data_IF_340589828301
#
_entry.id   IF_340589828301
#
_cell.length_a   1.000
_cell.length_b   1.000
_cell.length_c   1.000
_cell.angle_alpha   90.00
_cell.angle_beta   90.00
_cell.angle_gamma   90.00
#
_symmetry.space_group_name_H-M   'P 1'
#
loop_
_entity.id
_entity.type
_entity.pdbx_description
1 polymer ?
#
# COMPACT_ATOMS: atom_id res chain seq x y z
N UNK A 1 3.21 -23.01 40.85
CA UNK A 1 2.09 -22.57 39.58
C UNK A 1 1.63 -21.07 39.80
N UNK A 2 2.39 -20.45 38.60
CA UNK A 2 2.81 -18.88 38.87
C UNK A 2 1.34 -19.14 37.33
N UNK A 3 -0.07 -18.37 38.23
CA UNK A 3 -0.79 -17.68 37.42
C UNK A 3 -1.11 -16.20 37.30
N UNK A 4 -0.58 -15.63 36.30
CA UNK A 4 -0.37 -14.31 35.88
C UNK A 4 -1.80 -13.87 35.06
N UNK A 5 -2.86 -13.02 35.94
CA UNK A 5 -3.62 -12.78 34.70
C UNK A 5 -3.69 -11.03 34.95
N UNK A 6 -3.64 -10.23 34.46
CA UNK A 6 -3.72 -8.80 34.74
C UNK A 6 -4.50 -7.99 33.50
N UNK A 7 -5.31 -7.57 34.29
CA UNK A 7 -6.18 -6.51 33.41
C UNK A 7 -7.28 -6.50 32.23
N UNK A 8 -7.95 -6.45 31.87
CA UNK A 8 -7.93 -5.03 31.32
C UNK A 8 -10.21 -4.32 31.82
N UNK A 9 -9.95 -3.89 33.37
CA UNK A 9 -11.78 -2.83 32.81
C UNK A 9 -11.46 -1.89 32.00
N UNK A 10 -12.66 -1.69 31.86
CA UNK A 10 -13.04 -0.66 30.86
C UNK A 10 -14.00 0.31 31.62
N UNK A 11 -14.68 0.32 32.58
CA UNK A 11 -15.46 1.31 32.83
C UNK A 11 -15.06 2.88 32.93
N UNK A 12 -16.27 3.63 31.68
CA UNK A 12 -16.21 4.99 31.90
C UNK A 12 -16.29 5.69 30.57
N UNK A 13 -18.17 5.59 30.18
CA UNK A 13 -18.57 6.83 31.24
C UNK A 13 -18.80 8.21 30.04
N UNK A 14 -20.58 8.13 29.70
CA UNK A 14 -20.79 8.63 29.13
C UNK A 14 -20.62 10.20 29.25
N UNK A 15 -20.26 11.38 27.87
CA UNK A 15 -20.39 12.50 28.73
C UNK A 15 -21.83 13.33 27.22
N UNK A 16 -22.96 13.55 28.08
CA UNK A 16 -23.98 13.62 27.29
C UNK A 16 -23.71 15.27 27.66
N UNK A 17 -23.87 16.51 26.37
CA UNK A 17 -24.00 17.90 26.57
C UNK A 17 -25.18 17.97 25.59
N UNK A 18 -26.07 18.30 26.26
CA UNK A 18 -27.51 18.99 25.77
C UNK A 18 -27.13 20.44 26.11
N UNK A 19 -28.09 21.19 25.60
CA UNK A 19 -28.37 22.80 25.59
C UNK A 19 -28.84 23.38 24.02
N UNK A 20 -29.66 23.46 23.73
CA UNK A 20 -30.63 24.57 23.88
C UNK A 20 -30.70 25.96 22.85
N UNK A 21 -30.80 26.08 21.99
CA UNK A 21 -32.76 26.12 21.78
C UNK A 21 -33.03 28.21 21.64
N UNK A 22 -32.86 28.79 20.67
CA UNK A 22 -33.50 29.82 20.84
C UNK A 22 -33.38 30.37 18.94
N UNK A 23 -34.73 29.85 18.12
CA UNK A 23 -36.41 30.46 18.20
C UNK A 23 -36.04 31.98 17.49
N UNK A 24 -36.04 31.98 16.27
CA UNK A 24 -36.95 32.78 15.55
C UNK A 24 -36.77 34.97 15.92
N UNK A 25 -37.17 35.69 15.21
CA UNK A 25 -38.04 35.81 13.64
C UNK A 25 -37.73 36.42 12.66
N UNK A 26 -38.80 36.09 11.39
CA UNK A 26 -38.86 36.58 10.38
C UNK A 26 -39.25 37.80 11.01
N UNK A 27 -37.85 39.00 9.63
CA UNK A 27 -38.85 40.15 9.21
C UNK A 27 -38.39 41.08 7.43
N UNK A 28 -39.33 40.90 6.66
CA UNK A 28 -39.56 41.54 5.74
C UNK A 28 -39.77 43.21 6.36
N UNK A 29 -39.19 43.59 5.11
CA UNK A 29 -39.87 45.00 4.90
C UNK A 29 -38.25 46.05 3.45
N UNK A 30 -39.58 45.86 2.64
CA UNK A 30 -38.81 46.84 1.51
C UNK A 30 -38.50 48.18 1.89
N UNK A 31 -37.75 48.57 1.30
CA UNK A 31 -38.09 50.08 0.65
C UNK A 31 -36.72 50.95 -0.12
N UNK A 32 -37.11 50.78 -1.60
CA UNK A 32 -36.96 52.17 -2.08
C UNK A 32 -35.01 53.05 -1.79
N UNK A 33 -34.23 52.84 -2.15
CA UNK A 33 -33.28 54.52 -2.50
C UNK A 33 -32.94 54.18 -3.69
N UNK A 34 -33.17 55.11 -5.18
CA UNK A 34 -32.13 55.52 -6.03
C UNK A 34 -31.37 54.61 -6.97
N UNK A 35 -32.07 54.19 -8.04
CA UNK A 35 -31.90 54.74 -9.09
C UNK A 35 -31.28 55.91 -9.20
N UNK A 36 -29.81 56.10 -9.23
CA UNK A 36 -29.41 57.54 -9.76
C UNK A 36 -27.69 57.49 -10.37
N UNK A 37 -27.56 57.50 -11.72
CA UNK A 37 -26.16 57.37 -12.11
C UNK A 37 -25.38 56.14 -12.87
N UNK A 38 -26.21 56.43 -14.09
CA UNK A 38 -25.43 55.01 -15.41
C UNK A 38 -24.63 56.88 -15.68
N UNK A 39 -23.01 56.43 -14.94
CA UNK A 39 -21.68 56.98 -15.53
C UNK A 39 -21.14 56.25 -16.37
N UNK A 40 -21.52 56.62 -17.98
CA UNK A 40 -20.34 55.67 -18.63
C UNK A 40 -18.92 55.93 -18.24
N UNK A 41 -17.82 55.58 -17.05
CA UNK A 41 -16.66 55.93 -16.85
C UNK A 41 -15.58 55.11 -17.71
N UNK A 42 -14.86 55.83 -18.84
CA UNK A 42 -13.88 55.01 -19.05
C UNK A 42 -13.19 54.49 -18.70
N UNK A 43 -13.60 53.02 -18.63
CA UNK A 43 -12.76 51.94 -18.07
C UNK A 43 -11.45 52.26 -18.26
N UNK A 44 -10.47 52.75 -17.35
CA UNK A 44 -8.61 52.68 -17.52
C UNK A 44 -8.69 51.58 -18.97
N UNK A 45 -8.12 51.79 -20.02
CA UNK A 45 -7.59 51.04 -21.27
C UNK A 45 -6.42 50.17 -20.51
N UNK A 46 -6.47 48.90 -19.90
CA UNK A 46 -5.83 48.00 -19.47
C UNK A 46 -4.81 47.87 -20.56
N UNK A 47 -3.28 48.26 -20.70
CA UNK A 47 -2.23 48.63 -22.23
C UNK A 47 -2.07 47.00 -21.91
N UNK A 48 -2.58 47.07 -23.52
CA UNK A 48 -2.11 45.48 -24.27
C UNK A 48 -0.55 45.13 -23.74
N UNK A 49 -0.04 45.95 -23.62
CA UNK A 49 1.42 45.30 -23.27
C UNK A 49 1.35 44.93 -21.74
N UNK A 50 0.76 44.82 -21.18
CA UNK A 50 0.47 44.54 -19.94
C UNK A 50 0.11 43.04 -19.53
N UNK A 51 -0.94 42.92 -20.44
CA UNK A 51 -1.36 41.63 -20.50
C UNK A 51 -0.88 40.93 -21.26
N UNK A 52 0.21 41.30 -22.18
CA UNK A 52 1.63 40.63 -23.00
C UNK A 52 2.17 39.71 -21.92
N UNK A 53 2.48 41.12 -21.01
CA UNK A 53 4.16 40.83 -19.76
C UNK A 53 3.14 39.25 -18.70
N UNK A 54 1.94 39.48 -18.61
CA UNK A 54 1.30 38.66 -17.50
C UNK A 54 0.84 37.21 -18.35
N UNK A 55 0.57 37.31 -19.40
CA UNK A 55 0.91 36.26 -20.65
C UNK A 55 2.46 35.64 -20.19
N UNK A 56 2.96 35.88 -20.72
CA UNK A 56 4.67 35.65 -20.90
C UNK A 56 5.36 34.80 -19.27
N UNK A 57 5.26 35.46 -18.66
CA UNK A 57 5.21 35.54 -16.81
C UNK A 57 4.29 33.76 -16.46
N UNK A 58 2.93 33.79 -16.83
CA UNK A 58 2.32 32.73 -17.05
C UNK A 58 2.78 31.52 -17.94
N UNK A 59 3.16 31.72 -18.96
CA UNK A 59 3.78 30.55 -19.79
C UNK A 59 5.24 30.25 -19.31
N UNK A 60 5.89 31.17 -18.81
CA UNK A 60 7.12 30.87 -17.86
C UNK A 60 6.87 30.05 -16.30
N UNK A 61 6.02 30.23 -15.98
CA UNK A 61 4.99 29.25 -14.32
C UNK A 61 4.87 28.30 -15.08
N UNK A 62 3.99 27.85 -16.08
CA UNK A 62 3.30 26.66 -16.48
C UNK A 62 4.38 25.40 -17.68
N UNK A 63 5.71 26.53 -18.14
CA UNK A 63 7.07 25.72 -18.33
C UNK A 63 7.10 24.86 -16.79
N UNK A 64 7.87 26.07 -15.90
CA UNK A 64 8.10 25.08 -14.53
C UNK A 64 7.19 24.19 -13.90
N UNK A 65 6.41 24.34 -13.85
CA UNK A 65 5.09 23.61 -13.51
C UNK A 65 5.20 21.93 -14.31
N UNK A 66 4.94 21.94 -15.65
CA UNK A 66 5.02 21.15 -16.31
C UNK A 66 6.28 20.30 -16.26
N UNK A 67 7.50 20.86 -16.15
CA UNK A 67 8.60 20.19 -15.69
C UNK A 67 8.80 19.40 -14.31
N UNK A 68 8.84 20.46 -13.52
CA UNK A 68 7.87 19.59 -12.03
C UNK A 68 7.36 18.54 -12.03
N UNK A 69 6.19 18.66 -12.77
CA UNK A 69 5.18 17.23 -13.19
C UNK A 69 6.00 16.06 -13.56
N UNK A 70 6.99 16.54 -14.66
CA UNK A 70 7.83 15.29 -15.26
C UNK A 70 8.47 14.49 -14.55
N UNK A 71 9.03 15.48 -13.85
CA UNK A 71 10.13 14.63 -12.31
C UNK A 71 9.52 14.22 -11.41
N UNK A 72 8.29 14.70 -11.08
CA UNK A 72 7.51 13.87 -10.44
C UNK A 72 7.00 12.44 -10.95
N UNK A 73 6.52 12.32 -11.97
CA UNK A 73 6.18 11.24 -12.37
C UNK A 73 7.06 10.41 -12.80
N UNK A 74 8.54 10.62 -12.94
CA UNK A 74 9.81 9.55 -13.25
C UNK A 74 10.28 9.04 -11.90
N UNK A 75 10.06 10.22 -10.75
CA UNK A 75 10.19 9.62 -8.97
C UNK A 75 9.33 8.55 -9.16
N UNK A 76 7.87 8.96 -8.89
CA UNK A 76 6.56 8.21 -8.56
C UNK A 76 6.90 6.64 -9.70
N UNK A 77 7.20 6.64 -10.79
CA UNK A 77 7.37 5.67 -11.38
C UNK A 77 8.62 5.00 -10.77
N UNK A 78 9.44 5.24 -10.34
CA UNK A 78 10.87 5.02 -9.87
C UNK A 78 10.48 4.23 -8.49
N UNK A 79 9.91 4.83 -7.61
CA UNK A 79 8.88 4.60 -6.23
C UNK A 79 8.06 3.30 -6.58
N UNK A 80 7.11 3.76 -7.37
CA UNK A 80 6.31 2.32 -7.54
C UNK A 80 7.27 1.51 -7.79
N UNK A 81 8.12 1.08 -8.91
CA UNK A 81 8.61 -0.13 -9.42
C UNK A 81 9.89 -0.28 -8.16
N UNK A 82 10.39 -0.02 -7.21
CA UNK A 82 10.83 0.07 -5.71
C UNK A 82 10.06 -0.75 -4.73
N UNK A 83 8.68 -0.22 -4.96
CA UNK A 83 7.66 -1.10 -3.85
C UNK A 83 7.20 -2.14 -4.40
N UNK A 84 7.31 -2.50 -5.54
CA UNK A 84 7.22 -3.88 -6.12
C UNK A 84 7.94 -4.61 -6.04
N UNK A 85 9.05 -4.29 -5.81
CA UNK A 85 10.19 -4.93 -5.49
C UNK A 85 10.16 -5.56 -4.42
N UNK A 86 9.60 -4.60 -3.23
CA UNK A 86 9.60 -5.31 -1.95
C UNK A 86 8.65 -5.96 -1.69
N UNK A 87 7.50 -5.38 -2.21
CA UNK A 87 6.16 -6.45 -1.71
C UNK A 87 6.87 -7.90 -2.51
N UNK A 88 7.70 -8.01 -3.49
CA UNK A 88 7.77 -9.49 -3.92
C UNK A 88 9.05 -9.98 -3.01
N UNK A 89 10.33 -9.21 -2.30
CA UNK A 89 10.76 -10.13 -1.49
C UNK A 89 10.11 -10.29 0.21
N UNK A 90 8.72 -9.54 0.31
CA UNK A 90 8.14 -10.05 1.47
C UNK A 90 7.43 -11.14 1.08
N UNK A 91 6.76 -10.96 0.10
CA UNK A 91 6.13 -12.77 -0.59
C UNK A 91 7.05 -13.29 -0.27
N UNK A 92 7.91 -13.71 -1.21
CA UNK A 92 9.06 -14.36 -1.30
C UNK A 92 9.79 -14.79 0.61
N UNK A 93 9.56 -14.06 1.69
CA UNK A 93 10.23 -14.63 2.66
C UNK A 93 9.21 -15.48 3.59
N UNK A 94 7.69 -14.73 3.00
CA UNK A 94 6.52 -15.29 3.79
C UNK A 94 6.15 -16.69 3.06
N UNK A 95 6.66 -17.00 1.89
CA UNK A 95 6.45 -18.31 1.60
C UNK A 95 7.52 -19.22 1.63
N UNK A 96 8.62 -18.26 1.98
CA UNK A 96 10.25 -19.74 3.02
C UNK A 96 9.51 -19.58 4.24
N UNK A 97 9.10 -18.94 5.15
CA UNK A 97 8.47 -18.65 6.27
C UNK A 97 7.69 -19.99 6.19
N UNK A 98 6.84 -19.82 5.51
CA UNK A 98 5.40 -21.12 5.57
C UNK A 98 6.11 -22.45 5.41
N UNK A 99 6.90 -22.75 4.28
CA UNK A 99 7.75 -24.13 4.20
C UNK A 99 8.93 -23.98 5.48
N UNK A 100 9.41 -23.68 6.45
CA UNK A 100 10.10 -23.87 7.44
C UNK A 100 8.76 -24.28 8.28
N UNK A 101 7.79 -23.91 8.33
CA UNK A 101 6.69 -23.76 9.65
C UNK A 101 6.17 -25.76 9.45
N UNK A 102 5.93 -25.38 8.26
CA UNK A 102 5.38 -26.91 7.73
C UNK A 102 6.63 -28.40 7.93
N UNK A 103 7.63 -27.55 7.75
CA UNK A 103 8.99 -28.26 8.11
C UNK A 103 8.73 -28.93 9.55
N UNK A 104 8.50 -28.19 10.05
CA UNK A 104 8.88 -28.11 11.30
C UNK A 104 7.66 -28.84 12.13
N UNK A 105 6.62 -28.32 11.26
CA UNK A 105 5.11 -29.73 11.90
C UNK A 105 5.57 -30.80 11.55
N UNK A 106 5.92 -31.11 10.52
CA UNK A 106 6.47 -32.62 9.99
C UNK A 106 7.72 -33.36 11.25
N UNK A 107 8.60 -32.67 11.74
CA UNK A 107 9.69 -33.23 12.68
C UNK A 107 9.23 -33.10 13.80
N UNK A 108 8.02 -32.27 13.95
CA UNK A 108 7.52 -32.48 15.38
C UNK A 108 6.47 -33.85 15.47
N UNK A 109 6.25 -34.25 14.45
CA UNK A 109 5.34 -35.33 14.45
C UNK A 109 6.35 -36.26 14.41
N UNK A 110 6.98 -36.81 13.51
CA UNK A 110 8.55 -37.59 13.21
C UNK A 110 8.84 -37.57 14.52
N UNK A 111 8.70 -36.93 15.67
CA UNK A 111 9.45 -37.35 17.10
C UNK A 111 8.23 -37.50 17.86
N UNK A 112 7.08 -36.96 17.35
CA UNK A 112 5.81 -37.94 18.68
C UNK A 112 6.08 -39.54 18.00
N UNK A 113 6.27 -39.71 16.46
CA UNK A 113 5.98 -40.98 16.69
C UNK A 113 6.94 -41.74 17.09
N UNK A 114 8.36 -41.60 16.67
CA UNK A 114 9.58 -42.03 17.47
C UNK A 114 9.64 -42.47 18.73
N UNK A 115 8.65 -41.05 20.16
CA UNK A 115 8.50 -41.24 21.32
C UNK A 115 7.49 -42.59 21.17
N UNK A 116 6.22 -42.76 20.33
CA UNK A 116 5.48 -43.61 20.55
C UNK A 116 6.03 -45.22 20.16
N UNK A 117 6.91 -45.64 19.49
CA UNK A 117 7.29 -46.58 18.94
C UNK A 117 8.75 -46.74 20.23
N UNK A 118 8.75 -45.81 20.61
CA UNK A 118 10.44 -46.30 21.87
C UNK A 118 9.18 -46.61 23.13
N UNK A 119 8.28 -46.42 23.26
CA UNK A 119 7.16 -46.30 24.55
C UNK A 119 6.98 -48.49 24.17
N UNK A 120 6.60 -48.69 22.89
CA UNK A 120 6.23 -49.74 22.46
C UNK A 120 7.48 -50.70 23.14
N UNK A 121 9.06 -50.54 22.63
CA UNK A 121 10.04 -51.29 22.30
C UNK A 121 10.72 -51.32 23.84
N UNK A 122 10.17 -50.37 24.81
CA UNK A 122 10.55 -50.28 25.65
C UNK A 122 9.19 -51.41 26.91
N UNK A 123 8.44 -50.78 26.62
CA UNK A 123 7.77 -52.20 27.29
C UNK A 123 7.70 -53.21 26.74
N UNK A 124 7.89 -53.93 25.21
CA UNK A 124 7.87 -55.09 24.74
C UNK A 124 9.48 -55.36 25.74
N UNK A 125 10.53 -54.67 25.68
CA UNK A 125 11.77 -55.12 26.60
C UNK A 125 11.39 -55.38 28.20
N UNK A 126 10.62 -54.62 28.70
CA UNK A 126 10.60 -55.20 30.16
C UNK A 126 9.27 -56.16 30.32
N UNK A 127 8.56 -56.81 29.46
CA UNK A 127 7.86 -57.89 29.48
C UNK A 127 9.00 -59.44 29.60
N UNK A 128 10.04 -58.94 28.10
CA UNK A 128 10.86 -60.16 27.92
C UNK A 128 11.86 -59.87 29.55
N UNK A 129 12.18 -59.28 30.36
CA UNK A 129 12.94 -58.98 31.47
C UNK A 129 12.12 -59.54 32.24
N UNK A 130 10.97 -59.40 32.52
CA UNK A 130 10.06 -59.88 33.62
C UNK A 130 9.98 -61.21 33.71
N UNK A 131 9.83 -62.16 31.94
CA UNK A 131 9.81 -63.18 32.03
C UNK A 131 10.79 -63.88 32.11
N UNK A 132 12.15 -63.42 31.82
CA UNK A 132 13.54 -63.98 32.23
C UNK A 132 13.68 -64.31 33.28
N UNK A 133 13.81 -62.90 34.43
CA UNK A 133 13.54 -63.06 35.74
C UNK A 133 12.99 -63.92 36.78
N UNK A 134 11.64 -64.12 36.19
CA UNK A 134 10.88 -65.46 36.90
C UNK A 134 11.07 -67.00 36.44
N UNK A 135 11.90 -66.70 35.07
CA UNK A 135 12.39 -68.12 34.65
C UNK A 135 13.66 -68.26 35.57
N UNK A 136 14.67 -67.71 35.93
CA UNK A 136 15.70 -67.08 36.55
C UNK A 136 15.25 -67.82 38.41
N UNK A 137 14.38 -67.42 38.56
CA UNK A 137 13.82 -67.73 40.12
C UNK A 137 13.36 -69.38 40.02
N UNK A 138 12.53 -69.77 39.28
CA UNK A 138 12.17 -70.64 39.03
C UNK A 138 13.74 -71.97 38.99
N UNK A 139 14.00 -71.09 38.05
CA UNK A 139 15.54 -72.55 37.53
C UNK A 139 15.99 -72.14 39.18
N UNK A 140 16.22 -71.30 39.77
CA UNK A 140 17.02 -71.44 41.48
C UNK A 140 16.31 -72.19 42.35
N UNK A 141 15.22 -72.05 42.35
CA UNK A 141 14.30 -73.00 43.13
C UNK A 141 14.38 -74.41 43.18
N UNK A 142 14.74 -74.98 42.10
CA UNK A 142 14.73 -75.88 41.64
C UNK A 142 15.98 -76.63 41.97
N UNK A 143 17.13 -75.87 41.63
CA UNK A 143 18.52 -76.08 42.12
C UNK A 143 19.55 -76.70 41.26
N UNK A 144 20.52 -76.23 40.97
CA UNK A 144 21.86 -76.71 40.17
C UNK A 144 21.86 -78.10 39.51
N UNK A 145 20.57 -79.13 40.33
CA UNK A 145 21.34 -80.64 40.16
C UNK A 145 19.58 -81.18 39.29
N UNK A 146 18.43 -80.35 38.99
CA UNK A 146 17.52 -80.75 38.43
C UNK A 146 17.87 -81.55 36.78
N UNK A 147 18.80 -81.21 36.16
CA UNK A 147 18.81 -81.51 35.28
C UNK A 147 19.45 -83.20 35.27
N UNK A 148 20.64 -83.04 36.32
CA UNK A 148 21.24 -84.53 36.73
C UNK A 148 20.67 -85.27 37.10
N UNK A 149 19.50 -84.89 38.16
CA UNK A 149 18.48 -85.88 38.54
C UNK A 149 17.70 -86.18 37.37
N UNK A 150 17.50 -85.49 36.44
CA UNK A 150 16.11 -86.13 35.52
C UNK A 150 16.87 -87.36 34.46
N UNK A 151 18.32 -86.97 34.30
CA UNK A 151 19.44 -88.01 33.55
C UNK A 151 19.38 -89.24 34.26
N UNK A 152 19.80 -88.87 35.93
CA UNK A 152 19.67 -90.29 36.61
C UNK A 152 18.32 -91.49 36.62
N UNK A 153 17.44 -90.80 36.26
CA UNK A 153 16.31 -91.75 36.10
C UNK A 153 16.10 -92.21 34.74
N UNK A 154 16.44 -93.63 34.29
CA UNK A 154 16.74 -94.34 33.88
C UNK A 154 15.39 -94.63 32.89
N UNK A 155 14.25 -94.59 33.22
CA UNK A 155 13.23 -94.96 32.07
C UNK A 155 12.91 -93.35 31.06
N UNK A 156 13.45 -92.27 31.22
CA UNK A 156 12.99 -91.17 30.35
C UNK A 156 14.27 -90.48 30.05
N UNK A 157 15.05 -90.57 29.70
CA UNK A 157 16.56 -89.84 29.34
C UNK A 157 16.16 -89.35 27.68
N UNK A 158 15.50 -90.14 26.88
CA UNK A 158 15.39 -89.33 25.74
C UNK A 158 14.06 -88.00 25.78
N UNK A 159 13.29 -88.17 26.61
CA UNK A 159 12.01 -86.71 26.99
C UNK A 159 12.94 -85.83 27.16
N UNK A 160 13.70 -86.18 28.14
CA UNK A 160 14.34 -85.28 28.87
C UNK A 160 15.74 -84.20 28.16
N UNK A 161 16.48 -84.93 27.41
CA UNK A 161 17.07 -84.62 26.13
C UNK A 161 16.10 -83.79 25.31
N UNK A 162 15.30 -83.98 24.55
CA UNK A 162 14.49 -83.41 23.99
C UNK A 162 13.96 -82.11 24.48
N UNK A 163 13.57 -81.58 25.47
CA UNK A 163 13.34 -81.02 26.73
C UNK A 163 14.20 -80.23 26.69
N UNK A 164 15.27 -80.31 26.90
CA UNK A 164 16.59 -79.64 27.54
C UNK A 164 17.04 -78.92 26.45
N UNK A 165 16.61 -79.58 25.27
CA UNK A 165 17.24 -78.84 23.46
C UNK A 165 16.05 -77.86 23.57
N UNK A 166 14.76 -77.92 23.97
CA UNK A 166 14.13 -76.95 23.50
C UNK A 166 13.73 -75.87 23.97
N UNK A 167 14.25 -76.16 25.55
CA UNK A 167 14.69 -74.82 26.66
C UNK A 167 16.09 -74.12 25.85
N UNK A 168 16.79 -74.39 25.85
CA UNK A 168 18.28 -74.01 25.19
C UNK A 168 17.74 -73.50 23.97
N UNK A 169 16.84 -73.85 22.35
CA UNK A 169 16.35 -73.21 22.06
C UNK A 169 15.64 -71.83 22.04
N UNK A 170 14.18 -71.99 23.12
CA UNK A 170 13.94 -70.64 23.49
C UNK A 170 14.71 -69.61 24.35
N UNK A 171 15.64 -70.05 25.20
CA UNK A 171 16.59 -68.84 25.59
C UNK A 171 17.39 -68.51 24.86
N UNK A 172 18.21 -68.88 23.75
CA UNK A 172 18.79 -68.60 22.42
C UNK A 172 17.63 -67.52 22.03
N UNK A 173 16.49 -67.69 21.36
CA UNK A 173 15.80 -66.67 20.86
C UNK A 173 15.05 -65.61 22.04
N UNK A 174 15.31 -65.88 23.54
CA UNK A 174 15.04 -64.99 23.75
C UNK A 174 16.01 -63.43 24.20
N UNK A 175 17.36 -64.49 23.98
CA UNK A 175 18.61 -63.36 24.48
C UNK A 175 19.00 -62.74 22.92
N UNK A 176 18.72 -63.58 21.75
CA UNK A 176 18.52 -62.45 20.37
C UNK A 176 17.32 -61.66 20.21
N UNK A 177 15.99 -61.87 21.06
CA UNK A 177 14.78 -60.65 20.64
C UNK A 177 15.37 -60.05 21.95
N UNK A 178 16.10 -59.85 22.97
CA UNK A 178 16.38 -58.46 23.62
C UNK A 178 17.33 -58.13 23.01
N UNK A 179 18.03 -58.42 22.19
CA UNK A 179 19.76 -57.67 21.59
C UNK A 179 19.16 -56.99 20.23
N UNK A 180 18.08 -57.83 19.44
CA UNK A 180 16.94 -56.91 18.81
C UNK A 180 16.18 -55.55 19.31
N UNK A 181 15.82 -55.88 20.40
CA UNK A 181 14.91 -54.57 21.02
C UNK A 181 15.66 -53.65 21.21
N UNK A 182 17.04 -54.12 22.17
CA UNK A 182 18.08 -53.68 22.55
C UNK A 182 18.82 -52.30 20.78
N UNK A 183 18.95 -52.54 20.28
CA UNK A 183 19.79 -52.21 19.11
C UNK A 183 18.38 -51.10 18.63
N UNK A 184 17.24 -51.70 18.15
CA UNK A 184 16.38 -50.96 17.99
C UNK A 184 15.92 -49.53 18.95
N UNK A 185 16.41 -49.91 19.86
CA UNK A 185 16.24 -48.54 20.71
C UNK A 185 17.50 -47.90 21.19
N UNK A 186 18.38 -48.70 20.47
CA UNK A 186 19.65 -47.52 20.10
C UNK A 186 19.83 -46.74 19.04
N UNK A 187 18.56 -47.57 17.98
CA UNK A 187 18.63 -46.50 16.70
C UNK A 187 17.78 -45.81 16.71
N UNK A 188 16.67 -45.33 17.47
CA UNK A 188 15.63 -45.33 17.77
C UNK A 188 16.07 -43.90 18.50
N UNK A 189 17.35 -43.94 19.84
CA UNK A 189 17.47 -42.59 20.03
C UNK A 189 18.16 -41.92 19.10
N UNK A 190 19.02 -42.57 18.92
CA UNK A 190 19.75 -41.28 17.63
C UNK A 190 19.32 -41.14 16.90
N UNK A 191 18.28 -41.72 16.16
CA UNK A 191 17.30 -40.42 15.24
C UNK A 191 16.45 -39.33 16.39
N UNK A 192 15.66 -39.61 17.54
CA UNK A 192 15.38 -38.97 18.44
C UNK A 192 16.66 -37.45 18.77
N UNK A 193 17.82 -37.88 19.01
CA UNK A 193 18.57 -36.65 18.83
C UNK A 193 19.00 -36.05 17.10
N UNK A 194 18.77 -36.84 16.73
CA UNK A 194 19.19 -35.95 14.89
C UNK A 194 17.67 -34.99 14.57
N UNK A 195 16.50 -35.44 15.21
CA UNK A 195 15.11 -35.14 15.16
C UNK A 195 14.90 -33.38 15.83
N UNK A 196 15.27 -33.95 17.11
CA UNK A 196 15.58 -32.82 17.62
C UNK A 196 16.68 -31.14 17.54
N UNK A 197 18.01 -32.30 17.02
CA UNK A 197 18.57 -31.15 16.13
C UNK A 197 18.33 -30.03 14.69
N UNK A 198 17.26 -31.03 14.05
CA UNK A 198 17.01 -30.94 13.33
C UNK A 198 15.98 -29.55 13.27
N UNK A 199 15.02 -30.15 14.41
CA UNK A 199 14.00 -29.10 15.28
C UNK A 199 14.53 -27.85 15.33
N UNK A 200 15.82 -27.67 16.47
CA UNK A 200 16.65 -26.67 16.88
C UNK A 200 17.11 -25.70 15.52
N UNK A 201 17.42 -26.55 14.63
CA UNK A 201 17.92 -25.73 13.27
C UNK A 201 16.87 -24.84 12.42
N UNK A 202 15.91 -25.58 12.42
CA UNK A 202 14.63 -24.96 12.02
C UNK A 202 13.80 -23.76 12.70
N UNK A 203 14.07 -24.31 14.17
CA UNK A 203 13.47 -23.23 15.07
C UNK A 203 14.52 -21.90 15.17
N UNK A 204 15.71 -22.18 14.82
CA UNK A 204 16.52 -20.82 14.90
C UNK A 204 16.37 -19.98 13.56
N UNK A 205 16.19 -20.73 12.12
CA UNK A 205 15.83 -20.71 10.86
C UNK A 205 14.46 -19.54 11.00
N UNK A 206 13.46 -20.29 11.44
CA UNK A 206 12.37 -19.62 11.58
C UNK A 206 12.27 -18.40 12.23
N UNK A 207 12.97 -18.07 13.19
CA UNK A 207 13.05 -16.82 14.23
C UNK A 207 13.53 -15.53 13.34
N UNK A 208 14.94 -16.37 12.05
CA UNK A 208 15.91 -15.11 11.27
C UNK A 208 14.34 -14.68 10.16
N UNK A 209 13.93 -15.90 9.99
CA UNK A 209 13.30 -15.05 8.74
C UNK A 209 11.96 -14.82 9.20
N UNK A 210 11.50 -14.25 10.60
CA UNK A 210 10.74 -13.87 11.64
C UNK A 210 11.00 -12.30 11.25
N UNK A 211 12.11 -12.46 11.63
CA UNK A 211 13.04 -10.99 12.12
C UNK A 211 13.00 -10.48 10.35
N UNK A 212 13.61 -10.69 9.57
CA UNK A 212 13.84 -10.46 8.03
C UNK A 212 12.28 -10.04 7.59
N UNK A 213 11.22 -10.77 7.76
CA UNK A 213 9.51 -10.54 7.21
C UNK A 213 9.48 -9.25 8.25
N UNK A 214 9.48 -9.03 9.20
CA UNK A 214 9.27 -7.70 9.89
C UNK A 214 10.34 -6.69 9.44
N UNK A 215 11.63 -6.62 9.71
CA UNK A 215 12.26 -5.51 8.53
C UNK A 215 11.42 -5.27 7.42
N UNK A 216 11.46 -6.19 6.35
CA UNK A 216 11.38 -6.08 4.81
C UNK A 216 9.36 -5.70 5.12
N UNK A 217 8.28 -5.98 6.02
CA UNK A 217 7.02 -5.18 6.21
C UNK A 217 7.24 -3.62 6.14
N UNK A 218 8.37 -3.30 7.40
CA UNK A 218 8.10 -2.03 7.53
C UNK A 218 9.31 -1.00 6.23
N UNK A 219 10.37 -1.55 5.93
CA UNK A 219 10.31 -0.90 4.73
C UNK A 219 9.30 -0.77 3.86
N UNK A 220 8.59 -1.58 3.19
CA UNK A 220 7.49 -2.12 2.22
C UNK A 220 6.64 -0.87 2.57
N UNK A 221 6.21 -0.37 4.07
CA UNK A 221 5.04 0.69 4.77
C UNK A 221 5.96 2.24 4.19
N UNK A 222 7.29 1.74 4.54
CA UNK A 222 8.18 3.52 4.51
C UNK A 222 7.78 3.80 2.59
N UNK A 223 8.13 2.30 1.68
CA UNK A 223 8.03 3.26 0.68
C UNK A 223 6.77 3.29 0.44
N UNK A 224 5.81 2.70 0.60
CA UNK A 224 4.45 3.00 0.20
C UNK A 224 4.12 4.72 0.43
N UNK A 225 4.32 4.50 1.71
CA UNK A 225 4.18 6.57 2.17
C UNK A 225 4.99 7.24 1.36
N UNK A 226 6.11 7.03 1.03
CA UNK A 226 6.54 7.49 -0.10
C UNK A 226 6.04 7.87 -1.45
N UNK A 227 5.56 6.66 -2.31
CA UNK A 227 4.83 6.80 -3.31
C UNK A 227 3.63 7.30 -3.15
N UNK A 228 2.81 7.19 -1.78
CA UNK A 228 1.50 7.88 -1.92
C UNK A 228 1.78 9.84 -1.25
N UNK A 229 3.03 9.74 -0.78
CA UNK A 229 3.40 11.14 -0.71
C UNK A 229 3.52 11.55 -1.92
N UNK A 230 4.39 11.16 -3.27
CA UNK A 230 4.57 11.76 -4.21
C UNK A 230 3.14 11.55 -5.35
N UNK A 231 2.39 10.74 -5.11
CA UNK A 231 1.04 10.26 -6.35
C UNK A 231 0.42 11.71 -5.47
N UNK A 232 0.53 12.24 -3.99
CA UNK A 232 -0.50 13.45 -3.54
C UNK A 232 0.15 14.87 -4.50
N UNK A 233 1.33 15.16 -4.52
CA UNK A 233 2.24 16.10 -5.03
C UNK A 233 2.09 15.81 -6.31
N UNK A 234 1.95 14.89 -6.95
CA UNK A 234 1.58 14.84 -8.89
C UNK A 234 0.38 15.08 -9.39
N UNK A 235 -0.85 14.68 -8.06
CA UNK A 235 -2.05 15.67 -8.24
C UNK A 235 -2.21 16.80 -8.04
N UNK A 236 -1.23 17.42 -7.19
CA UNK A 236 -1.41 19.05 -6.68
C UNK A 236 -0.84 19.65 -8.20
N UNK A 237 0.09 19.49 -8.44
CA UNK A 237 1.24 20.02 -9.37
C UNK A 237 0.25 19.50 -10.77
N UNK A 238 -0.27 18.92 -11.39
CA UNK A 238 -1.09 18.25 -12.56
C UNK A 238 -2.59 19.45 -12.21
N UNK A 239 -3.12 19.66 -11.26
CA UNK A 239 -3.75 20.04 -10.60
C UNK A 239 -3.91 21.64 -11.61
N UNK A 240 -2.66 22.56 -10.41
CA UNK A 240 -2.18 23.76 -10.72
C UNK A 240 -1.57 24.25 -12.55
N UNK A 241 -1.28 22.75 -13.15
CA UNK A 241 -0.78 23.00 -14.69
C UNK A 241 -1.88 23.09 -15.38
N UNK A 242 -3.35 22.80 -15.11
CA UNK A 242 -4.60 22.68 -15.73
C UNK A 242 -5.03 24.24 -15.28
N UNK A 243 -5.24 24.51 -13.75
CA UNK A 243 -5.68 25.79 -13.79
C UNK A 243 -4.78 27.39 -14.96
N UNK A 244 -3.41 26.96 -14.67
CA UNK A 244 -2.62 28.15 -14.82
C UNK A 244 -2.61 27.84 -16.73
N UNK A 245 -2.98 26.68 -17.12
CA UNK A 245 -2.98 26.80 -18.81
C UNK A 245 -4.37 27.03 -19.38
N UNK A 246 -5.60 27.29 -18.44
CA UNK A 246 -6.96 27.88 -18.42
C UNK A 246 -6.91 29.13 -18.36
N UNK A 247 -6.21 29.70 -17.92
CA UNK A 247 -5.99 31.04 -17.49
C UNK A 247 -5.20 31.96 -18.58
N UNK A 248 -4.02 30.46 -18.99
CA UNK A 248 -3.42 31.40 -20.57
C UNK A 248 -3.92 31.46 -21.63
N UNK A 249 -4.86 30.40 -21.63
CA UNK A 249 -6.37 30.59 -22.76
C UNK A 249 -6.88 31.75 -22.70
N UNK A 250 -7.46 32.10 -21.53
CA UNK A 250 -7.88 33.04 -21.24
C UNK A 250 -7.72 34.39 -21.06
N UNK A 251 -6.75 34.67 -21.46
CA UNK A 251 -5.94 35.98 -21.46
C UNK A 251 -5.21 36.03 -22.85
N UNK A 252 -4.91 34.74 -23.36
CA UNK A 252 -4.65 34.58 -24.84
C UNK A 252 -6.07 35.32 -25.73
N UNK A 253 -6.90 35.01 -25.51
CA UNK A 253 -8.71 35.07 -26.08
C UNK A 253 -8.74 36.80 -26.04
N UNK A 254 -8.63 37.24 -24.62
CA UNK A 254 -8.63 38.72 -23.65
C UNK A 254 -8.05 39.65 -24.96
N UNK A 255 -6.56 38.95 -25.24
CA UNK A 255 -5.42 39.91 -25.83
C UNK A 255 -5.97 39.97 -27.26
N UNK A 256 -6.46 38.78 -28.10
CA UNK A 256 -6.86 38.40 -29.21
C UNK A 256 -7.98 39.63 -29.34
N UNK A 257 -8.75 39.44 -28.81
CA UNK A 257 -10.12 40.21 -28.46
C UNK A 257 -9.71 41.96 -28.42
N UNK A 258 -8.84 42.26 -27.58
CA UNK A 258 -8.44 43.79 -27.44
C UNK A 258 -7.66 43.94 -29.02
N UNK A 259 -6.76 43.06 -29.51
CA UNK A 259 -6.31 43.24 -30.74
C UNK A 259 -7.53 43.68 -31.91
N UNK A 260 -7.91 42.83 -32.03
CA UNK A 260 -9.42 42.94 -32.76
C UNK A 260 -10.36 44.37 -32.87
N UNK A 261 -10.48 44.52 -31.57
CA UNK A 261 -11.57 46.10 -30.90
C UNK A 261 -10.31 47.10 -31.87
N UNK A 262 -9.29 46.73 -31.20
CA UNK A 262 -8.39 48.13 -31.36
C UNK A 262 -8.02 48.36 -33.25
N UNK A 263 -8.64 47.07 -34.11
CA UNK A 263 -7.85 47.24 -35.51
C UNK A 263 -9.36 47.62 -35.38
N UNK A 264 -10.62 47.21 -35.37
CA UNK A 264 -11.57 47.99 -35.78
C UNK A 264 -12.28 49.39 -35.37
N UNK A 265 -11.08 50.24 -34.29
CA UNK A 265 -11.32 51.20 -33.87
C UNK A 265 -10.39 52.12 -34.79
N UNK A 266 -9.56 51.63 -35.14
CA UNK A 266 -8.75 52.39 -36.18
C UNK A 266 -8.91 52.26 -37.58
N UNK A 267 -9.60 51.15 -37.98
CA UNK A 267 -10.28 51.02 -39.26
C UNK A 267 -11.68 52.14 -39.16
N UNK A 268 -12.12 52.60 -38.11
CA UNK A 268 -13.34 53.70 -37.98
C UNK A 268 -13.08 54.92 -38.55
N UNK A 269 -11.97 54.90 -37.85
CA UNK A 269 -11.27 56.65 -37.37
C UNK A 269 -10.33 56.78 -38.78
N UNK A 270 -9.99 55.72 -39.81
CA UNK A 270 -9.17 55.73 -41.49
C UNK A 270 -10.56 56.47 -41.92
N UNK A 271 -11.95 54.94 -41.96
CA UNK A 271 -12.79 55.64 -42.43
C UNK A 271 -13.53 57.11 -42.40
N UNK A 272 -14.08 57.87 -41.14
CA UNK A 272 -14.10 58.94 -40.74
C UNK A 272 -13.80 60.12 -41.27
N UNK A 273 -11.96 59.39 -40.95
CA UNK A 273 -10.60 60.50 -41.87
C UNK A 273 -10.97 60.89 -43.52
N UNK A 274 -11.48 59.56 -44.45
CA UNK A 274 -11.92 59.29 -45.55
C UNK A 274 -12.81 60.20 -45.82
N UNK A 275 -14.04 59.96 -45.20
CA UNK A 275 -15.34 60.46 -45.52
C UNK A 275 -14.98 62.20 -45.40
N UNK A 276 -14.39 62.58 -44.04
CA UNK A 276 -14.38 63.92 -43.98
C UNK A 276 -13.26 64.61 -44.44
N UNK A 277 -12.30 63.87 -45.28
CA UNK A 277 -11.38 64.38 -46.79
C UNK A 277 -12.49 64.02 -48.33
N UNK A 278 -13.13 63.44 -48.45
CA UNK A 278 -13.99 63.56 -49.23
C UNK A 278 -15.27 65.06 -48.96
N UNK A 279 -15.59 64.90 -47.96
CA UNK A 279 -16.26 66.60 -47.46
C UNK A 279 -15.65 67.47 -47.89
N UNK A 280 -14.54 67.70 -47.42
CA UNK A 280 -13.62 68.40 -47.42
C UNK A 280 -13.32 68.81 -49.26
N UNK A 281 -12.74 67.76 -49.80
CA UNK A 281 -12.35 67.94 -51.25
C UNK A 281 -13.73 68.50 -52.00
N UNK A 282 -15.16 67.73 -51.84
CA UNK A 282 -16.27 68.56 -52.50
C UNK A 282 -16.79 69.72 -52.22
N UNK A 283 -16.64 70.48 -50.52
CA UNK A 283 -16.44 71.33 -50.69
C UNK A 283 -15.65 72.66 -51.36
N UNK A 284 -14.50 72.13 -51.46
CA UNK A 284 -13.56 73.04 -51.96
C UNK A 284 -13.88 72.79 -53.79
N UNK A 285 -14.41 71.88 -54.05
CA UNK A 285 -15.22 71.65 -55.20
C UNK A 285 -16.39 72.78 -55.80
N UNK A 286 -16.71 72.41 -54.58
CA UNK A 286 -18.44 73.31 -54.61
C UNK A 286 -18.28 75.05 -54.60
N UNK A 287 -16.64 75.10 -54.08
CA UNK A 287 -16.27 76.28 -53.77
C UNK A 287 -15.49 77.25 -55.24
N UNK A 288 -15.11 75.91 -56.00
CA UNK A 288 -14.81 76.30 -57.00
C UNK A 288 -15.34 76.57 -58.59
N UNK A 289 -16.61 75.32 -58.45
CA UNK A 289 -17.93 75.79 -59.43
C UNK A 289 -18.43 77.04 -58.98
N UNK A 290 -18.87 77.39 -57.58
CA UNK A 290 -19.42 78.55 -57.00
C UNK A 290 -18.23 80.21 -57.38
N UNK A 291 -17.07 79.66 -57.68
CA UNK A 291 -15.64 80.94 -58.40
C UNK A 291 -15.95 80.85 -59.86
N UNK A 292 -16.51 79.66 -60.12
CA UNK A 292 -16.38 79.60 -61.83
C UNK A 292 -18.14 80.33 -62.43
N UNK A 293 -19.02 80.28 -61.51
CA UNK A 293 -20.59 80.28 -61.83
C UNK A 293 -20.57 81.54 -60.94
N UNK A 294 -20.36 82.72 -61.72
CA UNK A 294 -21.34 84.30 -60.91
C UNK A 294 -22.21 84.36 -60.53
N UNK A 295 -22.65 83.52 -59.03
CA UNK A 295 -23.94 83.63 -58.68
C UNK A 295 -23.59 83.70 -57.27
N UNK A 296 -23.86 84.41 -56.33
CA UNK A 296 -23.63 84.36 -54.66
C UNK A 296 -24.16 83.56 -53.77
N UNK A 297 -23.48 82.59 -52.66
CA UNK A 297 -23.82 81.56 -52.02
C UNK A 297 -24.78 82.61 -51.06
N UNK A 298 -26.22 81.83 -50.60
CA UNK A 298 -27.03 82.28 -49.69
C UNK A 298 -26.35 82.03 -48.03
N UNK A 299 -26.92 82.57 -46.74
CA UNK A 299 -26.25 82.25 -46.07
C UNK A 299 -26.71 81.44 -45.19
N UNK A 300 -25.54 80.82 -44.21
CA UNK A 300 -25.32 80.22 -43.10
C UNK A 300 -26.64 79.70 -41.84
N UNK A 301 -27.17 78.86 -41.83
CA UNK A 301 -28.26 78.49 -40.87
C UNK A 301 -27.57 78.64 -39.32
N UNK A 302 -27.59 79.54 -38.89
CA UNK A 302 -26.92 79.29 -37.39
C UNK A 302 -28.31 78.47 -36.31
N UNK A 303 -27.43 77.38 -36.04
CA UNK A 303 -28.44 76.46 -34.75
C UNK A 303 -28.52 77.58 -33.44
N UNK A 304 -29.41 77.62 -33.37
CA UNK A 304 -29.98 78.38 -31.38
C UNK A 304 -30.23 76.78 -30.80
N UNK A 305 -29.07 77.55 -29.77
CA UNK A 305 -29.67 76.64 -28.71
C UNK A 305 -30.35 76.56 -27.89
N UNK A 306 -30.98 75.45 -27.24
CA UNK A 306 -31.81 75.08 -26.72
C UNK A 306 -31.87 75.74 -25.30
N UNK A 307 -33.33 76.69 -24.70
CA UNK A 307 -33.21 77.45 -23.64
C UNK A 307 -33.79 76.19 -22.28
N UNK A 308 -32.95 76.33 -21.30
CA UNK A 308 -33.22 75.41 -20.29
C UNK A 308 -34.79 75.75 -19.59
N UNK A 309 -35.37 74.50 -19.29
CA UNK A 309 -36.38 74.27 -18.24
C UNK A 309 -36.37 72.85 -17.74
#
# INVERSE_FOLDING_TARGET
>A
MRANAFSSRRDNECIAVQGAKSRGPMRVLALVVATALLLPAPLPAQTSKETERKLQKLRSELKGVAQERRTLEGQRGQASRQLREADEKVARTGRVLAQTETALQAETRALEEAQQRRAELEKGLKQQREELASLLQAAYRIGNHAPLKLLLSQDRVADANRSLAYHRYLQRERARRIGSLTADLTELQSLEAQITERRQALEGTRQQQKQQASELAKDRRDRAATVASLDQRYKDRSEREKALGQDAKALETLLANLRAAAARAEAERRAAARKAAVEKAAAEKAEREAAASGTKPPPRPTKVPPKVA
#
